data_IF_252384398524
#
_entry.id   IF_252384398524
#
_cell.length_a   1.000
_cell.length_b   1.000
_cell.length_c   1.000
_cell.angle_alpha   90.00
_cell.angle_beta   90.00
_cell.angle_gamma   90.00
#
_symmetry.space_group_name_H-M   'P 1'
#
loop_
_entity.id
_entity.type
_entity.pdbx_description
1 polymer ?
2 non-polymer ?
3 non-polymer ?
4 water ?
#
# COMPACT_ATOMS: atom_id res chain seq x y z
N UNK A 4 -14.12 0.23 28.11
CA UNK A 4 -12.92 0.13 27.19
C UNK A 4 -13.24 0.84 25.86
N UNK A 5 -12.75 2.07 25.62
CA UNK A 5 -13.15 2.83 24.43
C UNK A 5 -12.51 2.29 23.14
N UNK A 6 -13.22 2.35 22.03
CA UNK A 6 -12.68 1.90 20.72
C UNK A 6 -11.71 2.94 20.20
N UNK A 7 -10.56 2.55 19.62
CA UNK A 7 -9.59 3.53 19.19
C UNK A 7 -10.05 4.32 17.96
N UNK A 8 -9.58 5.56 17.87
CA UNK A 8 -9.80 6.49 16.73
C UNK A 8 -8.60 6.42 15.80
N UNK A 9 -7.46 5.91 16.30
CA UNK A 9 -6.18 5.84 15.56
C UNK A 9 -5.35 4.67 16.09
N UNK A 10 -4.64 3.99 15.18
CA UNK A 10 -3.73 2.86 15.53
C UNK A 10 -2.38 3.14 14.89
N UNK A 11 -1.36 2.45 15.33
CA UNK A 11 -0.04 2.52 14.66
C UNK A 11 0.21 1.18 14.02
N UNK A 12 0.79 1.25 12.82
CA UNK A 12 1.05 0.05 12.00
C UNK A 12 2.55 0.06 11.68
N UNK A 13 3.19 -1.05 11.97
CA UNK A 13 4.57 -1.32 11.54
C UNK A 13 4.54 -2.08 10.21
N UNK A 14 5.31 -1.60 9.25
CA UNK A 14 5.53 -2.31 7.96
C UNK A 14 7.01 -2.65 7.88
N UNK A 15 7.33 -3.92 7.69
CA UNK A 15 8.71 -4.36 7.46
C UNK A 15 8.83 -5.05 6.11
N UNK A 16 9.88 -4.75 5.37
CA UNK A 16 10.24 -5.51 4.16
C UNK A 16 11.72 -5.90 4.28
N UNK A 17 11.98 -7.19 4.11
CA UNK A 17 13.35 -7.73 4.10
C UNK A 17 13.50 -8.84 3.10
N UNK A 18 14.41 -8.64 2.15
CA UNK A 18 14.90 -9.72 1.27
C UNK A 18 16.05 -10.39 2.04
N UNK A 19 15.80 -11.60 2.50
CA UNK A 19 16.69 -12.35 3.41
C UNK A 19 17.83 -13.03 2.65
N UNK A 20 17.87 -12.97 1.31
CA UNK A 20 18.94 -13.58 0.52
C UNK A 20 19.14 -15.06 0.84
N UNK A 21 18.04 -15.76 1.14
CA UNK A 21 18.00 -17.24 1.31
C UNK A 21 18.90 -17.67 2.48
N UNK A 22 19.15 -16.78 3.44
CA UNK A 22 20.00 -17.06 4.61
C UNK A 22 19.15 -16.91 5.86
N UNK A 23 19.37 -17.75 6.89
CA UNK A 23 18.66 -17.57 8.14
C UNK A 23 19.02 -16.23 8.75
N UNK A 24 18.14 -15.65 9.55
CA UNK A 24 18.46 -14.36 10.16
C UNK A 24 19.42 -14.53 11.32
N UNK A 25 20.03 -13.44 11.83
CA UNK A 25 20.86 -13.53 13.02
C UNK A 25 19.98 -13.69 14.26
N UNK A 26 20.60 -13.93 15.41
CA UNK A 26 19.82 -14.24 16.63
C UNK A 26 19.01 -13.01 17.11
N UNK A 27 19.45 -11.80 16.81
CA UNK A 27 18.74 -10.58 17.25
C UNK A 27 18.34 -9.72 16.03
N UNK A 28 17.05 -9.43 15.88
CA UNK A 28 16.57 -8.56 14.75
C UNK A 28 15.66 -7.48 15.35
N UNK A 29 15.73 -7.25 16.66
CA UNK A 29 14.85 -6.27 17.36
C UNK A 29 14.97 -4.84 16.82
N UNK A 30 16.15 -4.47 16.31
CA UNK A 30 16.41 -3.12 15.72
C UNK A 30 15.40 -2.84 14.60
N UNK A 31 15.02 -3.88 13.84
CA UNK A 31 14.02 -3.74 12.75
C UNK A 31 12.68 -3.24 13.30
N UNK A 32 12.15 -3.94 14.30
CA UNK A 32 10.79 -3.67 14.83
C UNK A 32 10.81 -2.36 15.63
N UNK A 33 11.99 -1.91 16.03
CA UNK A 33 12.17 -0.68 16.81
C UNK A 33 12.47 0.52 15.89
N UNK A 34 12.52 0.32 14.58
CA UNK A 34 12.78 1.39 13.60
C UNK A 34 14.08 2.11 14.00
N UNK A 35 15.15 1.35 14.22
CA UNK A 35 16.50 1.87 14.58
C UNK A 35 17.46 1.63 13.41
N UNK A 36 18.31 2.62 13.12
CA UNK A 36 19.36 2.50 12.11
C UNK A 36 19.50 3.82 11.40
N UNK A 37 19.32 3.79 10.09
CA UNK A 37 19.45 4.99 9.20
C UNK A 37 18.06 5.46 8.78
N UNK A 38 17.97 6.73 8.39
CA UNK A 38 16.75 7.30 7.83
C UNK A 38 15.96 8.04 8.88
N UNK A 39 14.64 7.99 8.75
CA UNK A 39 13.68 8.57 9.72
C UNK A 39 13.38 7.50 10.76
N UNK A 40 14.02 7.59 11.92
CA UNK A 40 14.00 6.55 12.96
C UNK A 40 13.04 6.94 14.08
N UNK A 41 12.73 5.95 14.90
CA UNK A 41 11.74 6.09 15.98
C UNK A 41 12.48 6.54 17.27
N UNK A 42 11.85 7.42 18.03
CA UNK A 42 12.38 7.93 19.32
C UNK A 42 12.60 6.78 20.31
N UNK A 43 13.74 6.79 21.01
CA UNK A 43 14.08 5.77 22.05
C UNK A 43 12.96 5.66 23.09
N UNK A 44 12.32 6.79 23.41
CA UNK A 44 11.28 6.84 24.47
C UNK A 44 10.05 5.98 24.11
N UNK A 45 9.91 5.53 22.85
CA UNK A 45 8.75 4.74 22.38
C UNK A 45 9.06 3.25 22.37
N UNK A 46 10.28 2.85 22.69
CA UNK A 46 10.76 1.46 22.47
C UNK A 46 9.83 0.44 23.12
N UNK A 47 9.24 0.74 24.28
CA UNK A 47 8.38 -0.27 24.95
C UNK A 47 6.93 -0.19 24.46
N UNK A 48 6.61 0.78 23.63
CA UNK A 48 5.20 1.01 23.22
C UNK A 48 4.97 0.10 22.02
N UNK A 49 4.08 -0.90 22.10
CA UNK A 49 3.86 -1.78 20.97
C UNK A 49 3.06 -1.03 19.90
N UNK A 50 3.38 -1.29 18.64
CA UNK A 50 2.49 -0.97 17.53
C UNK A 50 1.26 -1.86 17.69
N UNK A 51 0.15 -1.44 17.12
CA UNK A 51 -1.14 -2.16 17.20
C UNK A 51 -1.07 -3.37 16.27
N UNK A 52 -0.44 -3.18 15.11
CA UNK A 52 -0.40 -4.21 14.02
C UNK A 52 1.03 -4.20 13.49
N UNK A 53 1.67 -5.37 13.37
CA UNK A 53 2.98 -5.55 12.70
C UNK A 53 2.74 -6.37 11.43
N UNK A 54 3.16 -5.83 10.29
CA UNK A 54 3.04 -6.54 8.99
C UNK A 54 4.45 -6.72 8.47
N UNK A 55 4.86 -7.98 8.28
CA UNK A 55 6.27 -8.34 7.98
C UNK A 55 6.33 -9.04 6.63
N UNK A 56 6.90 -8.36 5.62
CA UNK A 56 7.05 -8.91 4.26
C UNK A 56 8.46 -9.42 4.16
N UNK A 57 8.63 -10.65 3.74
CA UNK A 57 9.97 -11.15 3.39
C UNK A 57 10.01 -11.62 1.93
N UNK A 58 11.21 -11.64 1.39
CA UNK A 58 11.51 -12.20 0.05
C UNK A 58 12.77 -13.04 0.19
N UNK A 59 12.89 -14.04 -0.66
CA UNK A 59 14.04 -14.98 -0.58
C UNK A 59 14.11 -15.54 0.85
N UNK A 60 12.96 -15.86 1.44
CA UNK A 60 12.83 -16.30 2.85
C UNK A 60 13.05 -17.81 2.89
N UNK A 61 14.11 -18.29 3.58
CA UNK A 61 14.42 -19.72 3.59
C UNK A 61 13.73 -20.50 4.71
N UNK A 62 13.04 -19.81 5.58
CA UNK A 62 12.45 -20.42 6.81
C UNK A 62 11.08 -21.02 6.50
N UNK A 63 10.69 -21.99 7.32
CA UNK A 63 9.30 -22.46 7.34
C UNK A 63 8.47 -21.34 7.97
N UNK A 64 7.16 -21.36 7.73
CA UNK A 64 6.25 -20.42 8.41
C UNK A 64 6.42 -20.57 9.92
N UNK A 65 6.54 -21.80 10.42
CA UNK A 65 6.67 -22.04 11.86
C UNK A 65 7.95 -21.35 12.38
N UNK A 66 9.09 -21.61 11.73
CA UNK A 66 10.39 -21.05 12.16
C UNK A 66 10.31 -19.51 12.23
N UNK A 67 9.77 -18.88 11.21
CA UNK A 67 9.73 -17.39 11.14
C UNK A 67 8.75 -16.83 12.18
N UNK A 68 7.57 -17.42 12.34
CA UNK A 68 6.60 -16.98 13.37
C UNK A 68 7.22 -17.02 14.77
N UNK A 69 7.94 -18.11 15.06
CA UNK A 69 8.70 -18.29 16.33
C UNK A 69 9.60 -17.07 16.56
N UNK A 70 10.41 -16.74 15.55
CA UNK A 70 11.43 -15.65 15.65
C UNK A 70 10.71 -14.33 15.81
N UNK A 71 9.65 -14.11 15.04
CA UNK A 71 8.94 -12.83 15.08
C UNK A 71 8.31 -12.64 16.45
N UNK A 72 7.50 -13.59 16.89
CA UNK A 72 6.79 -13.45 18.20
C UNK A 72 7.78 -13.24 19.36
N UNK A 73 8.87 -14.01 19.39
CA UNK A 73 9.96 -13.88 20.41
C UNK A 73 10.50 -12.46 20.40
N UNK A 74 10.84 -11.95 19.22
CA UNK A 74 11.43 -10.60 19.04
C UNK A 74 10.47 -9.54 19.61
N UNK A 75 9.18 -9.62 19.28
CA UNK A 75 8.20 -8.61 19.75
C UNK A 75 8.03 -8.79 21.27
N UNK A 76 8.01 -10.01 21.75
CA UNK A 76 7.85 -10.25 23.21
C UNK A 76 9.07 -9.68 23.96
N UNK A 77 10.27 -9.87 23.44
CA UNK A 77 11.48 -9.33 24.07
C UNK A 77 11.40 -7.81 24.12
N UNK A 78 10.94 -7.17 23.05
CA UNK A 78 10.84 -5.68 22.97
C UNK A 78 9.77 -5.15 23.92
N UNK A 79 8.58 -5.74 23.90
CA UNK A 79 7.35 -5.11 24.42
C UNK A 79 6.83 -5.84 25.66
N UNK A 80 7.30 -7.05 25.90
CA UNK A 80 6.69 -8.00 26.87
C UNK A 80 5.24 -8.33 26.50
N UNK A 81 4.81 -8.16 25.24
CA UNK A 81 3.45 -8.54 24.78
C UNK A 81 3.56 -9.75 23.86
N UNK A 82 2.66 -10.71 24.06
CA UNK A 82 2.54 -11.92 23.22
C UNK A 82 1.56 -11.61 22.11
N UNK A 83 2.07 -11.37 20.91
CA UNK A 83 1.23 -10.94 19.78
C UNK A 83 0.45 -12.13 19.24
N UNK A 84 -0.74 -11.87 18.72
CA UNK A 84 -1.60 -12.87 18.08
C UNK A 84 -1.33 -12.88 16.59
N UNK A 85 -1.34 -14.08 16.01
CA UNK A 85 -1.16 -14.22 14.56
C UNK A 85 -2.49 -13.96 13.88
N UNK A 86 -2.56 -12.94 13.05
CA UNK A 86 -3.78 -12.60 12.27
C UNK A 86 -3.80 -13.42 11.00
N UNK A 87 -2.68 -13.44 10.30
CA UNK A 87 -2.59 -14.15 9.00
C UNK A 87 -1.13 -14.39 8.65
N UNK A 88 -0.87 -15.46 7.91
CA UNK A 88 0.44 -15.75 7.29
C UNK A 88 0.17 -16.39 5.93
N UNK A 89 0.84 -15.89 4.91
CA UNK A 89 0.68 -16.41 3.54
C UNK A 89 2.02 -16.36 2.83
N UNK A 90 2.38 -17.48 2.20
CA UNK A 90 3.67 -17.66 1.50
C UNK A 90 3.41 -18.09 0.06
N UNK A 91 4.08 -17.43 -0.89
CA UNK A 91 4.18 -17.91 -2.29
C UNK A 91 5.67 -18.11 -2.57
N UNK A 92 6.06 -19.35 -2.79
CA UNK A 92 7.48 -19.70 -3.01
C UNK A 92 8.29 -19.19 -1.82
N UNK A 93 9.14 -18.20 -1.99
CA UNK A 93 9.99 -17.65 -0.89
C UNK A 93 9.55 -16.21 -0.53
N UNK A 94 8.34 -15.84 -0.94
CA UNK A 94 7.71 -14.52 -0.64
C UNK A 94 6.65 -14.69 0.46
N UNK A 95 6.77 -13.96 1.55
CA UNK A 95 5.90 -14.24 2.68
C UNK A 95 5.40 -12.95 3.31
N UNK A 96 4.18 -13.03 3.83
CA UNK A 96 3.60 -11.93 4.61
C UNK A 96 3.07 -12.52 5.92
N UNK A 97 3.43 -11.87 7.03
CA UNK A 97 2.92 -12.18 8.40
C UNK A 97 2.26 -10.93 8.96
N UNK A 98 1.05 -11.09 9.51
CA UNK A 98 0.34 -10.01 10.22
C UNK A 98 0.16 -10.48 11.67
N UNK A 99 0.71 -9.70 12.60
CA UNK A 99 0.58 -9.90 14.04
C UNK A 99 -0.11 -8.67 14.64
N UNK A 100 -0.90 -8.89 15.67
CA UNK A 100 -1.64 -7.79 16.33
C UNK A 100 -1.64 -7.97 17.84
N UNK A 101 -1.75 -6.86 18.57
CA UNK A 101 -1.99 -6.88 20.04
C UNK A 101 -3.13 -7.84 20.32
N UNK A 102 -3.08 -8.61 21.44
CA UNK A 102 -4.19 -9.47 21.79
C UNK A 102 -5.53 -8.74 22.01
N UNK A 103 -5.48 -7.51 22.50
CA UNK A 103 -6.71 -6.70 22.73
C UNK A 103 -7.44 -6.45 21.40
N UNK A 104 -6.80 -6.64 20.23
CA UNK A 104 -7.42 -6.36 18.91
C UNK A 104 -8.09 -7.60 18.32
N UNK A 105 -7.98 -8.74 18.99
CA UNK A 105 -8.40 -10.04 18.40
C UNK A 105 -9.85 -9.98 17.91
N UNK A 106 -10.72 -9.33 18.69
CA UNK A 106 -12.19 -9.26 18.42
C UNK A 106 -12.52 -7.97 17.64
N UNK A 107 -11.53 -7.15 17.29
CA UNK A 107 -11.73 -5.95 16.43
C UNK A 107 -11.43 -6.33 14.98
N UNK A 108 -10.76 -7.46 14.80
CA UNK A 108 -10.24 -7.86 13.47
C UNK A 108 -11.16 -8.95 12.93
N UNK A 109 -11.64 -8.78 11.69
CA UNK A 109 -12.53 -9.76 11.04
C UNK A 109 -12.31 -9.74 9.53
N UNK A 110 -12.99 -10.61 8.82
CA UNK A 110 -12.95 -10.66 7.34
C UNK A 110 -11.49 -10.73 6.84
N UNK A 111 -10.72 -11.67 7.38
CA UNK A 111 -9.29 -11.82 7.06
C UNK A 111 -9.24 -12.55 5.72
N UNK A 112 -8.56 -11.95 4.73
CA UNK A 112 -8.36 -12.53 3.37
C UNK A 112 -6.86 -12.61 3.09
N UNK A 113 -6.44 -13.64 2.35
CA UNK A 113 -5.04 -13.80 1.88
C UNK A 113 -5.15 -14.18 0.43
N UNK A 114 -4.18 -13.75 -0.35
CA UNK A 114 -4.08 -14.16 -1.77
C UNK A 114 -2.64 -13.99 -2.23
N UNK A 115 -2.36 -14.49 -3.42
CA UNK A 115 -1.04 -14.29 -4.06
C UNK A 115 -1.29 -14.13 -5.54
N UNK A 116 -0.32 -13.54 -6.21
CA UNK A 116 -0.25 -13.47 -7.68
C UNK A 116 1.17 -13.87 -8.08
N UNK A 117 1.26 -14.75 -9.06
CA UNK A 117 2.50 -15.16 -9.72
C UNK A 117 2.68 -14.29 -10.97
N UNK A 118 3.80 -13.60 -11.13
CA UNK A 118 3.99 -12.72 -12.31
C UNK A 118 4.74 -13.51 -13.40
N UNK A 119 4.60 -13.10 -14.67
CA UNK A 119 5.40 -13.65 -15.78
C UNK A 119 4.79 -14.88 -16.43
N UNK A 120 5.36 -15.31 -17.58
CA UNK A 120 4.87 -16.45 -18.42
C UNK A 120 6.07 -17.34 -18.80
N UNK A 121 6.08 -18.60 -18.34
CA UNK A 121 7.02 -19.69 -18.76
C UNK A 121 8.42 -19.47 -18.16
N UNK A 122 9.36 -18.90 -18.93
CA UNK A 122 10.70 -18.42 -18.47
C UNK A 122 10.58 -17.64 -17.16
N UNK A 123 9.66 -16.66 -17.14
CA UNK A 123 9.57 -15.57 -16.14
C UNK A 123 8.54 -15.93 -15.04
N UNK A 124 7.81 -17.05 -15.17
CA UNK A 124 6.95 -17.61 -14.09
C UNK A 124 7.76 -18.65 -13.31
N UNK A 125 7.93 -18.45 -12.01
CA UNK A 125 8.54 -19.46 -11.13
C UNK A 125 9.07 -18.90 -9.82
N UNK A 126 9.32 -17.60 -9.71
CA UNK A 126 9.71 -17.12 -8.37
C UNK A 126 9.32 -15.69 -7.93
N UNK A 127 8.85 -14.86 -8.87
CA UNK A 127 8.46 -13.45 -8.59
C UNK A 127 6.93 -13.36 -8.47
N UNK A 128 6.44 -12.38 -7.71
CA UNK A 128 5.01 -12.17 -7.55
C UNK A 128 4.73 -11.48 -6.27
N UNK A 129 3.54 -11.69 -5.73
CA UNK A 129 3.12 -10.96 -4.51
C UNK A 129 2.26 -11.85 -3.64
N UNK A 130 2.30 -11.53 -2.37
CA UNK A 130 1.32 -12.08 -1.42
C UNK A 130 0.61 -10.90 -0.77
N UNK A 131 -0.60 -11.13 -0.31
CA UNK A 131 -1.30 -10.06 0.39
C UNK A 131 -2.26 -10.54 1.42
N UNK A 132 -2.58 -9.62 2.31
CA UNK A 132 -3.55 -9.82 3.41
C UNK A 132 -4.47 -8.60 3.44
N UNK A 133 -5.76 -8.85 3.62
CA UNK A 133 -6.70 -7.80 4.04
C UNK A 133 -7.52 -8.23 5.25
N UNK A 134 -8.12 -7.24 5.94
CA UNK A 134 -9.08 -7.50 7.04
C UNK A 134 -9.75 -6.18 7.37
N UNK A 135 -10.82 -6.28 8.16
CA UNK A 135 -11.45 -5.12 8.80
C UNK A 135 -10.87 -4.98 10.20
N UNK A 136 -10.57 -3.76 10.59
CA UNK A 136 -10.27 -3.37 11.96
C UNK A 136 -11.42 -2.46 12.38
N UNK A 137 -12.38 -2.98 13.14
CA UNK A 137 -13.64 -2.24 13.43
C UNK A 137 -14.19 -1.74 12.08
N UNK A 138 -14.42 -0.45 11.91
CA UNK A 138 -15.12 0.01 10.70
C UNK A 138 -14.17 0.34 9.56
N UNK A 139 -12.88 -0.02 9.68
CA UNK A 139 -11.82 0.40 8.74
C UNK A 139 -11.26 -0.83 8.02
N UNK A 140 -11.18 -0.76 6.69
CA UNK A 140 -10.58 -1.83 5.86
C UNK A 140 -9.09 -1.54 5.66
N UNK A 141 -8.27 -2.56 5.87
CA UNK A 141 -6.80 -2.49 5.76
C UNK A 141 -6.34 -3.56 4.76
N UNK A 142 -5.49 -3.17 3.81
CA UNK A 142 -4.86 -4.09 2.85
C UNK A 142 -3.37 -3.97 2.86
N UNK A 143 -2.69 -5.07 2.62
CA UNK A 143 -1.21 -5.15 2.73
C UNK A 143 -0.72 -6.05 1.62
N UNK A 144 0.19 -5.52 0.81
CA UNK A 144 0.78 -6.27 -0.33
C UNK A 144 2.30 -6.26 -0.15
N UNK A 145 2.87 -7.47 -0.16
CA UNK A 145 4.33 -7.72 -0.21
C UNK A 145 4.64 -8.29 -1.60
N UNK A 146 5.35 -7.54 -2.41
CA UNK A 146 5.70 -7.98 -3.78
C UNK A 146 7.21 -8.07 -3.93
N UNK A 147 7.65 -9.08 -4.67
CA UNK A 147 9.05 -9.24 -5.13
C UNK A 147 8.99 -9.14 -6.64
N UNK A 148 9.33 -7.98 -7.18
CA UNK A 148 9.19 -7.72 -8.60
C UNK A 148 10.46 -8.15 -9.35
N UNK A 149 10.38 -8.13 -10.68
CA UNK A 149 11.45 -8.58 -11.58
C UNK A 149 12.74 -7.82 -11.22
N UNK A 150 13.86 -8.52 -11.19
CA UNK A 150 15.19 -7.94 -10.90
C UNK A 150 15.84 -7.40 -12.18
N UNK A 151 16.89 -6.62 -12.00
CA UNK A 151 17.79 -6.20 -13.08
C UNK A 151 17.55 -4.76 -13.42
N UNK A 152 18.62 -3.97 -13.53
CA UNK A 152 18.54 -2.54 -13.87
C UNK A 152 17.78 -2.27 -15.17
N UNK A 153 17.86 -3.20 -16.12
CA UNK A 153 17.34 -3.05 -17.50
C UNK A 153 15.83 -3.29 -17.56
N UNK A 154 15.21 -3.78 -16.48
CA UNK A 154 13.81 -4.33 -16.53
C UNK A 154 12.78 -3.48 -15.76
N UNK A 155 12.93 -2.17 -15.76
CA UNK A 155 11.95 -1.34 -15.02
C UNK A 155 10.58 -1.50 -15.69
N UNK A 156 10.52 -1.65 -17.02
CA UNK A 156 9.21 -1.79 -17.69
C UNK A 156 8.51 -3.06 -17.21
N UNK A 157 9.28 -4.16 -17.06
CA UNK A 157 8.79 -5.46 -16.56
C UNK A 157 8.23 -5.28 -15.15
N UNK A 158 8.95 -4.54 -14.31
CA UNK A 158 8.49 -4.24 -12.93
C UNK A 158 7.14 -3.53 -12.98
N UNK A 159 6.95 -2.61 -13.90
CA UNK A 159 5.70 -1.81 -13.99
C UNK A 159 4.58 -2.75 -14.44
N UNK A 160 4.92 -3.68 -15.31
CA UNK A 160 3.95 -4.71 -15.75
C UNK A 160 3.60 -5.62 -14.56
N UNK A 161 4.61 -6.02 -13.75
CA UNK A 161 4.38 -6.89 -12.57
C UNK A 161 3.37 -6.18 -11.65
N UNK A 162 3.63 -4.90 -11.37
CA UNK A 162 2.73 -4.04 -10.55
C UNK A 162 1.28 -4.11 -11.06
N UNK A 163 1.08 -3.92 -12.37
CA UNK A 163 -0.30 -3.87 -12.93
C UNK A 163 -0.93 -5.26 -12.79
N UNK A 164 -0.18 -6.33 -13.05
CA UNK A 164 -0.73 -7.71 -12.89
C UNK A 164 -1.10 -7.95 -11.43
N UNK A 165 -0.28 -7.51 -10.48
CA UNK A 165 -0.60 -7.76 -9.04
C UNK A 165 -1.89 -7.00 -8.66
N UNK A 166 -1.92 -5.73 -9.05
CA UNK A 166 -3.05 -4.78 -8.85
C UNK A 166 -4.34 -5.43 -9.35
N UNK A 167 -4.31 -5.94 -10.57
CA UNK A 167 -5.49 -6.52 -11.25
C UNK A 167 -5.95 -7.79 -10.56
N UNK A 168 -5.04 -8.68 -10.20
CA UNK A 168 -5.41 -10.09 -9.96
C UNK A 168 -5.33 -10.48 -8.49
N UNK A 169 -4.79 -9.65 -7.61
CA UNK A 169 -4.77 -10.00 -6.18
C UNK A 169 -6.19 -9.79 -5.66
N UNK A 170 -6.81 -10.84 -5.14
CA UNK A 170 -8.24 -10.88 -4.77
C UNK A 170 -8.38 -10.70 -3.27
N UNK A 171 -8.26 -9.47 -2.80
CA UNK A 171 -8.38 -9.16 -1.36
C UNK A 171 -9.61 -8.31 -1.18
N UNK A 172 -10.09 -8.19 0.05
CA UNK A 172 -11.12 -7.19 0.36
C UNK A 172 -12.48 -7.70 -0.06
N UNK A 173 -13.43 -6.79 -0.16
CA UNK A 173 -14.87 -7.16 -0.26
C UNK A 173 -15.14 -7.55 -1.71
N UNK A 174 -15.44 -8.80 -1.94
CA UNK A 174 -15.70 -9.29 -3.32
C UNK A 174 -16.94 -8.59 -3.93
N UNK A 175 -17.86 -8.00 -3.16
CA UNK A 175 -19.05 -7.27 -3.68
C UNK A 175 -18.60 -6.00 -4.40
N UNK A 176 -17.36 -5.55 -4.16
CA UNK A 176 -16.82 -4.35 -4.82
C UNK A 176 -16.28 -4.73 -6.18
N UNK A 177 -17.12 -5.37 -6.99
CA UNK A 177 -16.66 -6.11 -8.19
C UNK A 177 -16.00 -5.19 -9.20
N UNK A 178 -16.36 -3.91 -9.42
CA UNK A 178 -15.66 -3.09 -10.42
C UNK A 178 -14.27 -2.62 -9.96
N UNK A 179 -13.94 -2.86 -8.70
CA UNK A 179 -12.78 -2.21 -8.04
C UNK A 179 -11.66 -3.20 -7.76
N UNK A 180 -10.46 -2.78 -8.14
CA UNK A 180 -9.22 -3.52 -7.82
C UNK A 180 -8.73 -3.13 -6.42
N UNK A 181 -7.65 -3.77 -5.96
CA UNK A 181 -7.17 -3.50 -4.57
C UNK A 181 -6.86 -2.01 -4.36
N UNK A 182 -6.57 -1.22 -5.39
CA UNK A 182 -6.20 0.21 -5.18
C UNK A 182 -7.43 1.07 -4.80
N UNK A 183 -8.62 0.50 -4.73
CA UNK A 183 -9.84 1.19 -4.28
C UNK A 183 -10.57 0.43 -3.17
N UNK A 184 -10.14 -0.76 -2.76
CA UNK A 184 -10.98 -1.55 -1.82
C UNK A 184 -10.75 -1.20 -0.34
N UNK A 185 -9.70 -0.44 0.01
CA UNK A 185 -9.25 -0.32 1.41
C UNK A 185 -9.15 1.14 1.84
N UNK A 186 -9.56 1.40 3.07
CA UNK A 186 -9.35 2.70 3.72
C UNK A 186 -7.85 3.03 3.61
N UNK A 187 -7.02 2.05 3.94
CA UNK A 187 -5.54 2.18 3.91
C UNK A 187 -4.96 0.95 3.22
N UNK A 188 -4.15 1.18 2.20
CA UNK A 188 -3.47 0.11 1.45
C UNK A 188 -1.98 0.38 1.56
N UNK A 189 -1.25 -0.61 2.02
CA UNK A 189 0.23 -0.53 2.15
C UNK A 189 0.80 -1.54 1.18
N UNK A 190 1.70 -1.07 0.32
CA UNK A 190 2.34 -1.93 -0.69
C UNK A 190 3.85 -1.78 -0.52
N UNK A 191 4.50 -2.89 -0.28
CA UNK A 191 5.93 -2.90 0.09
C UNK A 191 6.52 -4.14 -0.56
N UNK A 192 7.84 -4.25 -0.42
CA UNK A 192 8.58 -5.43 -0.88
C UNK A 192 9.93 -5.07 -1.45
N UNK A 193 10.54 -6.08 -2.05
CA UNK A 193 11.72 -5.91 -2.92
C UNK A 193 11.17 -5.56 -4.29
N UNK A 194 10.88 -4.28 -4.47
CA UNK A 194 10.30 -3.78 -5.73
C UNK A 194 11.38 -3.75 -6.81
N UNK A 195 12.66 -3.78 -6.45
CA UNK A 195 13.77 -4.07 -7.39
C UNK A 195 14.04 -2.95 -8.38
N UNK A 196 13.50 -1.74 -8.15
CA UNK A 196 13.90 -0.56 -8.94
C UNK A 196 15.32 -0.14 -8.52
N UNK A 197 16.08 0.32 -9.50
CA UNK A 197 17.52 0.56 -9.37
C UNK A 197 17.84 2.04 -9.55
N UNK A 198 19.04 2.40 -9.10
CA UNK A 198 19.64 3.73 -9.38
C UNK A 198 20.27 3.60 -10.76
N UNK A 199 19.65 4.26 -11.74
CA UNK A 199 20.01 4.13 -13.18
C UNK A 199 21.10 5.17 -13.50
N UNK A 200 22.35 4.78 -13.25
CA UNK A 200 23.53 5.57 -13.60
C UNK A 200 24.45 4.62 -14.34
N UNK A 201 25.46 5.15 -15.07
CA UNK A 201 26.38 4.29 -15.80
C UNK A 201 27.15 3.41 -14.82
N UNK A 202 27.44 2.17 -15.21
CA UNK A 202 28.07 1.13 -14.34
C UNK A 202 29.49 1.55 -13.96
N UNK A 203 30.12 2.40 -14.76
CA UNK A 203 31.49 2.95 -14.49
C UNK A 203 31.43 4.12 -13.50
N UNK A 204 30.23 4.50 -13.04
CA UNK A 204 30.05 5.45 -11.92
C UNK A 204 29.91 4.72 -10.57
N UNK A 205 30.11 3.41 -10.51
CA UNK A 205 29.89 2.61 -9.28
C UNK A 205 30.67 3.23 -8.12
N UNK A 206 31.95 3.53 -8.30
CA UNK A 206 32.77 3.98 -7.15
C UNK A 206 32.31 5.39 -6.79
N UNK A 207 31.91 6.22 -7.75
CA UNK A 207 31.34 7.56 -7.46
C UNK A 207 30.09 7.39 -6.59
N UNK A 208 29.25 6.44 -6.92
CA UNK A 208 27.97 6.22 -6.18
C UNK A 208 28.29 5.82 -4.72
N UNK A 209 29.25 4.92 -4.55
CA UNK A 209 29.69 4.47 -3.22
C UNK A 209 30.20 5.65 -2.39
N UNK A 210 30.99 6.55 -2.98
CA UNK A 210 31.56 7.71 -2.24
C UNK A 210 30.43 8.70 -1.90
N UNK A 211 29.41 8.86 -2.75
CA UNK A 211 28.21 9.65 -2.38
C UNK A 211 27.51 9.03 -1.16
N UNK A 212 27.33 7.71 -1.18
CA UNK A 212 26.69 6.98 -0.04
C UNK A 212 27.50 7.22 1.24
N UNK A 213 28.81 7.09 1.18
CA UNK A 213 29.67 7.29 2.37
C UNK A 213 29.55 8.71 2.92
N UNK A 214 29.26 9.69 2.07
CA UNK A 214 29.07 11.11 2.45
C UNK A 214 27.61 11.35 2.88
N UNK A 215 26.74 10.35 2.77
CA UNK A 215 25.28 10.48 3.05
C UNK A 215 24.68 11.57 2.16
N UNK A 216 25.12 11.65 0.91
CA UNK A 216 24.63 12.63 -0.08
C UNK A 216 23.81 11.82 -1.06
N UNK A 217 22.51 11.69 -0.80
CA UNK A 217 21.65 10.75 -1.56
C UNK A 217 20.94 11.50 -2.69
N UNK A 218 21.00 12.84 -2.74
CA UNK A 218 20.15 13.63 -3.67
C UNK A 218 20.42 13.26 -5.14
N UNK A 219 21.70 13.18 -5.54
CA UNK A 219 22.05 12.91 -6.94
C UNK A 219 21.80 11.43 -7.24
N UNK A 220 21.65 10.59 -6.22
CA UNK A 220 21.31 9.17 -6.48
C UNK A 220 19.79 9.06 -6.63
N UNK A 221 19.01 9.62 -5.69
CA UNK A 221 17.53 9.51 -5.73
C UNK A 221 16.97 10.13 -7.02
N UNK A 222 17.61 11.16 -7.59
CA UNK A 222 17.16 11.76 -8.86
C UNK A 222 17.27 10.74 -10.01
N UNK A 223 17.96 9.62 -9.81
CA UNK A 223 18.08 8.54 -10.82
C UNK A 223 17.39 7.26 -10.37
N UNK A 224 16.73 7.27 -9.21
CA UNK A 224 16.01 6.07 -8.72
C UNK A 224 14.84 5.80 -9.67
N UNK A 225 14.75 4.58 -10.19
CA UNK A 225 13.77 4.26 -11.24
C UNK A 225 12.35 4.32 -10.66
N UNK A 226 12.14 3.98 -9.40
CA UNK A 226 10.77 4.05 -8.86
C UNK A 226 10.30 5.52 -8.79
N UNK A 227 11.11 6.40 -8.25
CA UNK A 227 10.74 7.84 -8.25
C UNK A 227 10.54 8.33 -9.70
N UNK A 228 11.43 8.03 -10.65
CA UNK A 228 11.31 8.60 -12.02
C UNK A 228 10.09 7.98 -12.68
N UNK A 229 9.87 6.68 -12.54
CA UNK A 229 8.67 6.03 -13.15
C UNK A 229 7.38 6.59 -12.55
N UNK A 230 7.35 6.80 -11.23
CA UNK A 230 6.19 7.42 -10.53
C UNK A 230 5.95 8.83 -11.06
N UNK A 231 7.02 9.61 -11.26
CA UNK A 231 6.92 11.03 -11.70
C UNK A 231 6.31 11.09 -13.10
N UNK A 232 6.61 10.10 -13.95
CA UNK A 232 6.07 10.03 -15.34
C UNK A 232 4.77 9.22 -15.39
N UNK A 233 4.21 8.83 -14.23
CA UNK A 233 2.89 8.17 -14.10
C UNK A 233 2.91 6.84 -14.84
N UNK A 234 4.02 6.12 -14.73
CA UNK A 234 4.15 4.78 -15.34
C UNK A 234 3.78 3.69 -14.34
N UNK A 235 3.74 3.99 -13.05
CA UNK A 235 3.59 2.94 -12.00
C UNK A 235 3.19 3.64 -10.72
N UNK A 236 2.49 2.91 -9.85
CA UNK A 236 2.14 3.34 -8.48
C UNK A 236 1.41 4.71 -8.52
N UNK A 237 0.62 4.97 -9.54
CA UNK A 237 -0.15 6.23 -9.61
C UNK A 237 -1.05 6.29 -8.37
N UNK A 238 -1.04 7.44 -7.70
CA UNK A 238 -1.87 7.77 -6.53
C UNK A 238 -1.38 7.06 -5.28
N UNK A 239 -0.18 6.47 -5.31
CA UNK A 239 0.51 5.99 -4.09
C UNK A 239 1.49 7.03 -3.58
N UNK A 240 1.75 7.00 -2.27
CA UNK A 240 2.70 7.91 -1.56
C UNK A 240 3.92 7.10 -1.12
N UNK A 241 5.05 7.78 -0.97
CA UNK A 241 6.26 7.21 -0.33
C UNK A 241 6.86 8.34 0.47
N UNK A 242 7.30 8.03 1.69
CA UNK A 242 8.04 8.98 2.57
C UNK A 242 9.40 9.25 1.92
N UNK A 243 9.95 10.45 2.16
CA UNK A 243 11.28 10.83 1.65
C UNK A 243 12.29 9.80 2.15
N UNK A 244 13.19 9.37 1.26
CA UNK A 244 14.24 8.40 1.60
C UNK A 244 15.47 9.13 2.13
N UNK A 245 15.89 8.81 3.36
CA UNK A 245 17.04 9.49 4.02
C UNK A 245 17.99 8.43 4.59
N UNK A 246 17.90 7.20 4.07
CA UNK A 246 18.78 6.07 4.43
C UNK A 246 19.58 5.63 3.19
N UNK A 247 20.73 5.01 3.39
CA UNK A 247 21.59 4.52 2.30
C UNK A 247 20.85 3.46 1.49
N UNK A 248 21.16 3.31 0.18
CA UNK A 248 20.69 2.15 -0.59
C UNK A 248 20.83 0.83 0.20
N UNK A 249 19.80 -0.02 0.10
CA UNK A 249 19.65 -1.21 0.96
C UNK A 249 20.18 -2.46 0.26
N UNK A 250 20.72 -2.30 -0.94
CA UNK A 250 21.18 -3.39 -1.84
C UNK A 250 22.33 -2.81 -2.66
N UNK A 251 23.36 -3.57 -3.04
CA UNK A 251 23.61 -4.94 -2.71
C UNK A 251 24.85 -4.97 -1.82
N UNK A 252 24.71 -5.48 -0.60
CA UNK A 252 25.83 -5.56 0.38
C UNK A 252 26.55 -6.89 0.29
N UNK A 253 27.86 -6.84 0.56
CA UNK A 253 28.57 -8.04 1.05
C UNK A 253 27.96 -8.48 2.38
N UNK A 254 27.72 -9.78 2.54
CA UNK A 254 27.15 -10.35 3.78
C UNK A 254 28.15 -10.23 4.93
N UNK A 255 27.60 -10.10 6.14
CA UNK A 255 28.29 -10.14 7.46
C UNK A 255 28.95 -8.80 7.77
N UNK A 256 28.87 -7.82 6.88
CA UNK A 256 29.28 -6.43 7.19
C UNK A 256 28.23 -5.51 6.57
N UNK A 257 28.23 -4.21 6.83
CA UNK A 257 27.53 -3.23 5.94
C UNK A 257 28.53 -2.28 5.33
N UNK A 258 29.82 -2.62 5.41
CA UNK A 258 30.90 -1.67 5.03
C UNK A 258 31.14 -1.69 3.52
N UNK A 259 30.59 -2.67 2.80
CA UNK A 259 30.94 -2.86 1.38
C UNK A 259 29.68 -3.15 0.56
N UNK A 260 29.54 -2.42 -0.53
CA UNK A 260 28.55 -2.73 -1.58
C UNK A 260 29.21 -3.64 -2.61
N UNK A 261 28.56 -4.77 -2.90
CA UNK A 261 28.99 -5.77 -3.91
C UNK A 261 28.21 -5.53 -5.20
N UNK A 262 28.81 -4.75 -6.11
CA UNK A 262 28.13 -4.29 -7.33
C UNK A 262 28.63 -4.93 -8.64
N UNK A 263 29.84 -5.50 -8.62
CA UNK A 263 30.55 -6.00 -9.84
C UNK A 263 29.81 -7.21 -10.41
N UNK A 264 29.84 -7.38 -11.74
CA UNK A 264 29.17 -8.49 -12.44
C UNK A 264 29.93 -9.77 -12.11
N UNK A 265 29.18 -10.84 -11.88
CA UNK A 265 29.69 -12.17 -11.44
C UNK A 265 28.85 -13.21 -12.16
N UNK A 266 29.37 -14.43 -12.34
CA UNK A 266 28.53 -15.52 -12.88
C UNK A 266 27.24 -15.61 -12.05
N UNK A 267 27.35 -15.50 -10.72
CA UNK A 267 26.20 -15.61 -9.79
C UNK A 267 25.14 -14.52 -10.06
N UNK A 268 25.50 -13.39 -10.69
CA UNK A 268 24.50 -12.32 -11.00
C UNK A 268 24.05 -12.40 -12.46
N UNK A 269 24.38 -13.47 -13.18
CA UNK A 269 24.15 -13.53 -14.62
C UNK A 269 24.91 -12.46 -15.35
N UNK A 270 26.09 -12.11 -14.86
CA UNK A 270 27.01 -11.09 -15.44
C UNK A 270 26.31 -9.74 -15.50
N UNK A 271 25.49 -9.44 -14.49
CA UNK A 271 24.78 -8.14 -14.31
C UNK A 271 25.48 -7.35 -13.20
N UNK A 272 25.63 -6.04 -13.38
CA UNK A 272 26.04 -5.13 -12.32
C UNK A 272 24.83 -4.93 -11.43
N UNK A 273 25.08 -4.79 -10.14
CA UNK A 273 24.07 -4.38 -9.14
C UNK A 273 24.58 -3.11 -8.46
N UNK A 274 24.52 -1.99 -9.15
CA UNK A 274 24.86 -0.68 -8.55
C UNK A 274 23.98 -0.52 -7.31
N UNK A 275 24.50 0.07 -6.22
CA UNK A 275 23.72 0.35 -5.01
C UNK A 275 22.38 0.99 -5.37
N UNK A 276 21.32 0.39 -4.83
CA UNK A 276 19.92 0.74 -5.16
C UNK A 276 18.99 0.65 -3.95
N UNK A 277 17.92 1.41 -4.03
CA UNK A 277 16.82 1.33 -3.04
C UNK A 277 15.80 0.31 -3.57
N UNK A 278 16.16 -0.97 -3.47
CA UNK A 278 15.28 -2.06 -3.96
C UNK A 278 14.05 -2.23 -3.04
N UNK A 279 14.19 -1.84 -1.80
CA UNK A 279 13.32 -2.31 -0.70
C UNK A 279 12.51 -1.13 -0.18
N UNK A 280 11.21 -1.15 -0.39
CA UNK A 280 10.38 0.08 -0.34
C UNK A 280 9.06 -0.17 0.37
N UNK A 281 8.50 0.91 0.87
CA UNK A 281 7.15 0.93 1.45
C UNK A 281 6.39 2.12 0.88
N UNK A 282 5.25 1.82 0.26
CA UNK A 282 4.32 2.86 -0.26
C UNK A 282 2.93 2.62 0.30
N UNK A 283 2.10 3.66 0.29
CA UNK A 283 0.72 3.52 0.76
C UNK A 283 -0.23 4.37 -0.06
N UNK A 284 -1.50 4.02 0.03
CA UNK A 284 -2.59 4.83 -0.51
C UNK A 284 -3.76 4.69 0.45
N UNK A 285 -4.28 5.82 0.90
CA UNK A 285 -5.45 5.86 1.80
C UNK A 285 -6.53 6.66 1.10
N UNK A 286 -7.76 6.38 1.47
CA UNK A 286 -8.92 7.11 0.95
C UNK A 286 -8.74 8.58 1.28
N UNK A 287 -9.30 9.48 0.45
CA UNK A 287 -9.17 10.91 0.70
C UNK A 287 -9.65 11.35 2.10
N UNK A 288 -8.87 12.23 2.72
CA UNK A 288 -9.17 12.93 4.00
C UNK A 288 -9.25 11.93 5.15
N UNK A 289 -8.54 10.82 5.02
CA UNK A 289 -8.36 9.91 6.19
C UNK A 289 -6.95 10.18 6.72
N UNK A 290 -6.83 10.23 8.04
CA UNK A 290 -5.54 10.47 8.71
C UNK A 290 -4.59 9.31 8.41
N UNK A 291 -3.42 9.61 7.86
CA UNK A 291 -2.33 8.62 7.73
C UNK A 291 -1.05 9.43 7.75
N UNK A 292 -0.19 9.11 8.68
CA UNK A 292 1.07 9.89 8.86
C UNK A 292 2.21 8.88 9.01
N UNK A 293 3.21 8.98 8.16
CA UNK A 293 4.45 8.16 8.31
C UNK A 293 5.27 8.70 9.47
N UNK A 294 5.51 7.84 10.47
CA UNK A 294 6.27 8.16 11.71
C UNK A 294 7.75 7.76 11.53
N UNK A 295 8.03 6.75 10.71
CA UNK A 295 9.41 6.24 10.50
C UNK A 295 9.52 5.64 9.10
N UNK A 296 10.70 5.71 8.53
CA UNK A 296 11.05 5.11 7.24
C UNK A 296 12.56 5.05 7.17
N UNK A 297 13.08 3.83 7.28
CA UNK A 297 14.52 3.68 7.35
C UNK A 297 14.99 2.27 7.21
N UNK A 298 16.29 2.08 7.38
CA UNK A 298 16.86 0.72 7.21
C UNK A 298 17.65 0.37 8.46
N UNK A 299 17.75 -0.91 8.79
CA UNK A 299 18.64 -1.29 9.92
C UNK A 299 20.11 -1.28 9.43
N UNK A 300 21.02 -1.15 10.40
CA UNK A 300 22.50 -1.15 10.21
C UNK A 300 23.16 -2.42 10.76
N UNK A 301 22.46 -3.18 11.59
CA UNK A 301 23.08 -4.23 12.43
C UNK A 301 22.56 -5.62 12.06
N UNK A 302 21.80 -5.79 10.97
CA UNK A 302 21.31 -7.12 10.51
C UNK A 302 21.95 -7.35 9.15
N UNK A 303 22.88 -8.32 9.06
CA UNK A 303 23.90 -8.41 7.98
C UNK A 303 23.93 -9.79 7.31
N UNK A 304 22.95 -10.66 7.59
CA UNK A 304 22.94 -12.04 7.05
C UNK A 304 22.60 -12.02 5.57
N UNK A 305 21.94 -10.98 5.08
CA UNK A 305 21.50 -10.87 3.69
C UNK A 305 22.31 -9.82 2.93
N UNK A 306 22.25 -9.86 1.62
CA UNK A 306 22.85 -8.82 0.73
C UNK A 306 21.88 -7.63 0.67
N UNK A 307 20.72 -7.72 1.33
CA UNK A 307 19.80 -6.57 1.56
C UNK A 307 19.76 -6.27 3.05
N UNK A 308 19.59 -4.99 3.39
CA UNK A 308 19.22 -4.57 4.75
C UNK A 308 17.70 -4.50 4.84
N UNK A 309 17.14 -4.94 5.97
CA UNK A 309 15.73 -4.71 6.31
C UNK A 309 15.36 -3.23 6.25
N UNK A 310 14.15 -2.96 5.79
CA UNK A 310 13.51 -1.63 5.77
C UNK A 310 12.30 -1.70 6.71
N UNK A 311 12.09 -0.63 7.48
CA UNK A 311 10.93 -0.40 8.35
C UNK A 311 10.25 0.89 7.93
N UNK A 312 8.94 0.90 8.14
CA UNK A 312 8.11 2.11 8.07
C UNK A 312 7.03 1.96 9.12
N UNK A 313 6.73 3.04 9.82
CA UNK A 313 5.59 3.03 10.74
C UNK A 313 4.64 4.16 10.38
N UNK A 314 3.39 3.89 10.67
CA UNK A 314 2.30 4.82 10.34
C UNK A 314 1.32 4.95 11.50
N UNK A 315 0.81 6.16 11.65
CA UNK A 315 -0.38 6.49 12.47
C UNK A 315 -1.57 6.54 11.50
N UNK A 316 -2.57 5.65 11.66
CA UNK A 316 -3.68 5.51 10.70
C UNK A 316 -5.02 5.70 11.40
N UNK A 317 -5.84 6.58 10.87
CA UNK A 317 -7.21 6.78 11.38
C UNK A 317 -8.04 5.54 11.19
N UNK A 318 -8.81 5.19 12.22
CA UNK A 318 -9.76 4.07 12.22
C UNK A 318 -11.08 4.58 12.79
N UNK A 319 -12.15 3.91 12.41
CA UNK A 319 -13.52 4.22 12.87
C UNK A 319 -14.08 3.01 13.61
N UNK A 320 -15.11 3.26 14.44
CA UNK A 320 -15.81 2.24 15.25
C UNK A 320 -16.76 1.44 14.35
N UNK A 321 -17.29 0.33 14.88
CA UNK A 321 -18.36 -0.46 14.21
C UNK A 321 -19.71 0.13 14.64
N UNK A 322 -20.23 1.07 13.87
CA UNK A 322 -21.39 1.92 14.25
C UNK A 322 -22.70 1.14 14.22
N UNK A 323 -23.47 1.23 15.33
CA UNK A 323 -24.86 0.74 15.44
C UNK A 323 -25.78 1.92 15.83
N UNK A 324 -26.89 2.08 15.10
CA UNK A 324 -27.99 3.00 15.46
C UNK A 324 -29.27 2.18 15.70
N UNK A 325 -30.32 2.88 16.11
CA UNK A 325 -31.70 2.36 16.29
C UNK A 325 -32.20 1.82 14.95
N UNK A 326 -31.72 2.45 13.86
CA UNK A 326 -32.09 2.18 12.45
C UNK A 326 -31.05 1.23 11.85
N UNK A 327 -30.10 1.74 11.06
CA UNK A 327 -29.07 0.88 10.43
C UNK A 327 -28.04 0.44 11.48
N UNK A 328 -27.32 -0.70 11.25
CA UNK A 328 -27.58 -1.60 10.12
C UNK A 328 -28.89 -2.43 10.12
N UNK A 329 -29.41 -2.70 8.91
CA UNK A 329 -30.58 -3.56 8.65
C UNK A 329 -31.81 -2.76 8.28
N UNK A 330 -31.62 -1.47 8.09
CA UNK A 330 -32.61 -0.55 7.49
C UNK A 330 -31.86 0.74 7.13
N UNK A 331 -32.55 1.66 6.44
CA UNK A 331 -32.08 3.03 6.12
C UNK A 331 -32.40 3.95 7.30
N UNK A 332 -31.90 5.18 7.25
CA UNK A 332 -32.19 6.26 8.22
C UNK A 332 -32.69 7.45 7.40
N UNK A 333 -34.01 7.63 7.31
CA UNK A 333 -34.64 8.61 6.38
C UNK A 333 -34.05 9.99 6.64
N UNK A 334 -33.37 10.21 7.77
CA UNK A 334 -32.80 11.53 8.14
C UNK A 334 -31.53 11.81 7.32
N UNK A 335 -31.00 10.81 6.62
CA UNK A 335 -29.76 10.93 5.81
C UNK A 335 -30.00 10.84 4.33
N UNK A 336 -29.24 11.59 3.53
CA UNK A 336 -29.22 11.44 2.06
C UNK A 336 -27.96 12.07 1.46
N UNK A 337 -27.53 11.51 0.34
CA UNK A 337 -26.40 12.01 -0.48
C UNK A 337 -26.92 12.35 -1.87
N UNK A 338 -26.86 13.62 -2.23
CA UNK A 338 -27.26 14.11 -3.58
C UNK A 338 -26.02 14.56 -4.36
N UNK A 339 -25.97 14.18 -5.63
CA UNK A 339 -24.99 14.64 -6.65
C UNK A 339 -25.66 15.60 -7.64
N UNK A 340 -25.10 16.80 -7.82
CA UNK A 340 -25.59 17.86 -8.74
C UNK A 340 -24.53 18.11 -9.81
N UNK A 341 -24.95 18.50 -11.03
CA UNK A 341 -24.06 19.01 -12.11
C UNK A 341 -22.86 18.06 -12.27
N UNK A 342 -23.04 16.75 -12.20
CA UNK A 342 -21.89 15.82 -12.31
C UNK A 342 -21.58 15.45 -13.77
N UNK A 343 -20.30 15.30 -14.06
CA UNK A 343 -19.91 14.74 -15.37
C UNK A 343 -18.59 14.01 -15.25
N UNK A 344 -18.47 12.97 -16.06
CA UNK A 344 -17.24 12.19 -16.20
C UNK A 344 -16.56 12.70 -17.47
N UNK A 345 -15.25 12.85 -17.45
CA UNK A 345 -14.41 13.14 -18.63
C UNK A 345 -13.57 11.89 -18.84
N UNK A 346 -13.73 11.21 -19.97
CA UNK A 346 -13.08 9.91 -20.21
C UNK A 346 -12.10 10.04 -21.37
N UNK A 347 -10.97 9.35 -21.29
CA UNK A 347 -9.93 9.34 -22.34
C UNK A 347 -10.31 8.35 -23.46
N UNK A 348 -11.27 7.48 -23.23
CA UNK A 348 -11.66 6.40 -24.18
C UNK A 348 -12.02 6.98 -25.55
N UNK A 349 -11.68 6.25 -26.60
CA UNK A 349 -12.01 6.64 -28.01
C UNK A 349 -13.34 6.01 -28.38
N UNK A 350 -13.93 5.20 -27.50
CA UNK A 350 -15.19 4.46 -27.77
C UNK A 350 -16.37 5.43 -27.73
N UNK A 351 -17.47 5.04 -28.40
CA UNK A 351 -18.81 5.67 -28.31
C UNK A 351 -19.81 4.55 -27.97
N UNK A 352 -19.98 4.29 -26.67
CA UNK A 352 -21.10 3.54 -26.04
C UNK A 352 -21.77 4.52 -25.06
N UNK A 353 -22.97 4.21 -24.59
CA UNK A 353 -23.57 4.89 -23.42
C UNK A 353 -22.86 4.39 -22.16
N UNK A 354 -22.82 5.23 -21.12
CA UNK A 354 -22.22 4.91 -19.80
C UNK A 354 -23.23 5.16 -18.69
N UNK A 355 -23.17 4.35 -17.65
CA UNK A 355 -23.89 4.55 -16.38
C UNK A 355 -22.89 4.49 -15.23
N UNK A 356 -23.29 4.95 -14.05
CA UNK A 356 -22.43 4.90 -12.85
C UNK A 356 -22.93 3.83 -11.88
N UNK A 357 -22.00 3.28 -11.11
CA UNK A 357 -22.32 2.53 -9.88
C UNK A 357 -21.70 3.24 -8.70
N UNK A 358 -22.49 3.44 -7.65
CA UNK A 358 -22.06 3.98 -6.34
C UNK A 358 -21.99 2.81 -5.37
N UNK A 359 -20.81 2.59 -4.80
CA UNK A 359 -20.59 1.53 -3.80
C UNK A 359 -20.06 2.11 -2.50
N UNK A 360 -20.63 1.72 -1.36
CA UNK A 360 -20.16 2.20 -0.04
C UNK A 360 -20.77 1.31 1.03
N UNK A 361 -19.99 1.08 2.10
CA UNK A 361 -20.45 0.37 3.33
C UNK A 361 -21.61 1.13 3.98
N UNK A 362 -21.76 2.44 3.69
CA UNK A 362 -22.86 3.27 4.27
C UNK A 362 -24.18 3.02 3.54
N UNK A 363 -24.16 2.23 2.45
CA UNK A 363 -25.39 1.85 1.71
C UNK A 363 -25.69 0.38 1.94
N UNK A 364 -26.96 0.01 1.85
CA UNK A 364 -27.38 -1.41 2.00
C UNK A 364 -26.83 -2.20 0.82
N UNK A 365 -26.81 -1.63 -0.38
CA UNK A 365 -26.12 -2.24 -1.52
C UNK A 365 -25.85 -1.17 -2.59
N UNK A 366 -25.05 -1.52 -3.57
CA UNK A 366 -24.59 -0.54 -4.57
C UNK A 366 -25.78 -0.04 -5.36
N UNK A 367 -25.61 1.15 -5.89
CA UNK A 367 -26.69 1.88 -6.64
C UNK A 367 -26.21 2.13 -8.05
N UNK A 368 -27.07 1.86 -9.03
CA UNK A 368 -26.79 1.98 -10.48
C UNK A 368 -27.60 3.14 -11.06
N UNK A 369 -26.93 4.14 -11.62
CA UNK A 369 -27.56 5.36 -12.19
C UNK A 369 -28.20 5.02 -13.53
N UNK A 370 -28.99 5.96 -14.04
CA UNK A 370 -29.40 6.05 -15.46
C UNK A 370 -28.17 6.31 -16.31
N UNK A 371 -28.27 6.03 -17.60
CA UNK A 371 -27.20 6.41 -18.56
C UNK A 371 -27.03 7.93 -18.55
N UNK A 372 -25.79 8.41 -18.62
CA UNK A 372 -25.49 9.83 -18.84
C UNK A 372 -25.64 10.22 -20.29
N UNK A 373 -25.49 11.50 -20.58
CA UNK A 373 -25.56 12.03 -21.97
C UNK A 373 -24.15 12.36 -22.47
N UNK A 374 -23.72 11.68 -23.53
CA UNK A 374 -22.38 11.86 -24.15
C UNK A 374 -22.35 13.18 -24.94
N UNK A 375 -21.33 14.00 -24.67
CA UNK A 375 -20.96 15.15 -25.53
C UNK A 375 -19.46 15.05 -25.82
N UNK A 376 -19.02 15.76 -26.86
CA UNK A 376 -17.61 15.95 -27.26
C UNK A 376 -16.99 17.08 -26.43
N UNK A 377 -15.84 16.84 -25.79
CA UNK A 377 -14.97 17.89 -25.19
C UNK A 377 -14.29 18.73 -26.27
N UNK A 378 -13.89 19.95 -25.94
CA UNK A 378 -13.28 20.92 -26.91
C UNK A 378 -11.89 20.45 -27.35
N UNK A 379 -11.27 19.50 -26.64
CA UNK A 379 -9.89 19.00 -26.93
C UNK A 379 -9.95 17.52 -27.33
N UNK A 380 -11.09 17.03 -27.84
CA UNK A 380 -11.27 15.63 -28.30
C UNK A 380 -12.01 14.72 -27.30
N UNK A 381 -12.04 15.08 -26.00
CA UNK A 381 -12.45 14.16 -24.88
C UNK A 381 -13.89 13.68 -25.04
N UNK A 382 -14.21 12.54 -24.43
CA UNK A 382 -15.63 12.18 -24.21
C UNK A 382 -16.10 12.75 -22.87
N UNK A 383 -17.16 13.55 -22.85
CA UNK A 383 -17.77 14.07 -21.59
C UNK A 383 -19.10 13.38 -21.41
N UNK A 384 -19.28 12.71 -20.29
CA UNK A 384 -20.56 12.03 -19.97
C UNK A 384 -21.27 12.88 -18.93
N UNK A 385 -22.39 13.49 -19.31
CA UNK A 385 -23.15 14.41 -18.41
C UNK A 385 -24.25 13.61 -17.67
N UNK A 386 -24.33 13.74 -16.35
CA UNK A 386 -25.36 13.11 -15.52
C UNK A 386 -26.41 14.12 -15.05
N UNK A 387 -26.10 15.39 -15.23
CA UNK A 387 -26.88 16.56 -14.78
C UNK A 387 -27.25 16.46 -13.31
N UNK A 388 -28.56 16.49 -13.06
CA UNK A 388 -29.20 16.39 -11.74
C UNK A 388 -30.00 15.08 -11.76
N UNK A 389 -29.64 14.16 -12.66
CA UNK A 389 -30.38 12.89 -12.92
C UNK A 389 -29.95 11.82 -11.89
N UNK A 390 -28.79 11.95 -11.25
CA UNK A 390 -28.21 10.84 -10.43
C UNK A 390 -29.11 10.55 -9.24
N UNK A 391 -29.26 9.27 -8.84
CA UNK A 391 -30.14 8.91 -7.73
C UNK A 391 -29.72 9.60 -6.42
N UNK A 392 -30.69 9.68 -5.53
CA UNK A 392 -30.49 10.16 -4.14
C UNK A 392 -30.04 8.94 -3.35
N UNK A 393 -28.86 8.99 -2.72
CA UNK A 393 -28.34 7.81 -1.98
C UNK A 393 -28.86 7.87 -0.56
N UNK A 394 -29.23 6.69 -0.06
CA UNK A 394 -29.95 6.49 1.22
C UNK A 394 -29.03 5.74 2.15
N UNK A 395 -28.24 6.45 2.98
CA UNK A 395 -27.34 5.78 3.91
C UNK A 395 -28.09 5.08 5.05
N UNK A 396 -27.45 4.04 5.60
CA UNK A 396 -27.99 3.13 6.66
C UNK A 396 -28.02 3.85 8.01
N UNK A 397 -27.20 4.87 8.16
CA UNK A 397 -27.03 5.64 9.43
C UNK A 397 -26.89 7.11 9.05
N UNK A 398 -27.59 8.01 9.73
CA UNK A 398 -27.66 9.46 9.38
C UNK A 398 -26.77 10.26 10.33
N UNK A 399 -26.31 9.65 11.42
CA UNK A 399 -25.47 10.32 12.44
C UNK A 399 -24.25 10.89 11.72
N UNK A 400 -23.99 12.22 11.82
CA UNK A 400 -22.86 12.84 11.13
C UNK A 400 -21.51 12.29 11.62
N UNK A 401 -21.44 11.81 12.86
CA UNK A 401 -20.18 11.22 13.41
C UNK A 401 -19.83 9.94 12.66
N UNK A 402 -20.81 9.29 12.09
CA UNK A 402 -20.61 8.12 11.20
C UNK A 402 -20.43 8.59 9.78
N UNK A 403 -21.44 9.31 9.27
CA UNK A 403 -21.57 9.51 7.81
C UNK A 403 -20.39 10.33 7.29
N UNK A 404 -19.91 11.33 8.03
CA UNK A 404 -18.87 12.24 7.51
C UNK A 404 -17.54 11.47 7.37
N UNK A 405 -17.40 10.31 8.02
CA UNK A 405 -16.18 9.47 7.94
C UNK A 405 -16.27 8.46 6.80
N UNK A 406 -17.34 8.48 6.00
CA UNK A 406 -17.51 7.45 4.96
C UNK A 406 -16.98 7.94 3.61
N UNK A 407 -16.98 7.02 2.66
CA UNK A 407 -16.48 7.24 1.28
C UNK A 407 -17.42 6.55 0.31
N UNK A 408 -17.56 7.14 -0.89
CA UNK A 408 -18.37 6.56 -1.98
C UNK A 408 -17.39 6.23 -3.10
N UNK A 409 -17.29 4.95 -3.43
CA UNK A 409 -16.57 4.48 -4.63
C UNK A 409 -17.49 4.66 -5.83
N UNK A 410 -16.91 5.13 -6.92
CA UNK A 410 -17.66 5.39 -8.18
C UNK A 410 -17.01 4.59 -9.29
N UNK A 411 -17.81 3.80 -10.00
CA UNK A 411 -17.41 3.19 -11.28
C UNK A 411 -18.29 3.75 -12.41
N UNK A 412 -17.67 4.09 -13.52
CA UNK A 412 -18.39 4.41 -14.77
C UNK A 412 -18.26 3.19 -15.68
N UNK A 413 -19.42 2.63 -16.07
CA UNK A 413 -19.50 1.36 -16.82
C UNK A 413 -20.16 1.56 -18.17
N UNK A 414 -19.69 0.81 -19.17
CA UNK A 414 -20.28 0.75 -20.51
C UNK A 414 -21.65 0.05 -20.38
N UNK A 415 -22.70 0.66 -20.92
CA UNK A 415 -24.03 0.01 -21.04
C UNK A 415 -23.93 -1.25 -21.91
N UNK A 416 -23.11 -1.22 -22.96
CA UNK A 416 -22.94 -2.32 -23.94
C UNK A 416 -22.30 -3.54 -23.26
N UNK A 417 -21.28 -3.33 -22.44
CA UNK A 417 -20.42 -4.46 -21.99
C UNK A 417 -20.51 -4.67 -20.48
N UNK A 418 -20.98 -3.66 -19.74
CA UNK A 418 -21.00 -3.64 -18.25
C UNK A 418 -19.58 -3.69 -17.68
N UNK A 419 -18.65 -3.31 -18.46
CA UNK A 419 -17.25 -3.28 -17.97
C UNK A 419 -16.96 -1.86 -17.46
N UNK A 420 -16.23 -1.78 -16.35
CA UNK A 420 -15.79 -0.46 -15.79
C UNK A 420 -14.75 0.14 -16.73
N UNK A 421 -14.96 1.40 -17.09
CA UNK A 421 -13.96 2.23 -17.79
C UNK A 421 -13.20 3.11 -16.81
N UNK A 422 -13.64 3.21 -15.55
CA UNK A 422 -12.97 4.10 -14.60
C UNK A 422 -13.53 3.94 -13.20
N UNK A 423 -12.64 4.02 -12.22
CA UNK A 423 -12.96 3.85 -10.81
C UNK A 423 -12.35 5.02 -10.05
N UNK A 424 -13.07 5.51 -9.06
CA UNK A 424 -12.57 6.57 -8.18
C UNK A 424 -13.28 6.55 -6.83
N UNK A 425 -12.96 7.53 -6.01
CA UNK A 425 -13.44 7.57 -4.62
C UNK A 425 -13.67 9.00 -4.19
N UNK A 426 -14.80 9.23 -3.53
CA UNK A 426 -15.23 10.56 -3.00
C UNK A 426 -15.37 10.46 -1.48
N UNK A 427 -14.69 11.35 -0.75
CA UNK A 427 -14.83 11.47 0.73
C UNK A 427 -16.14 12.22 1.06
N UNK A 428 -16.79 11.80 2.13
CA UNK A 428 -17.96 12.50 2.72
C UNK A 428 -17.52 13.42 3.89
N UNK A 429 -16.20 13.59 4.08
CA UNK A 429 -15.62 14.50 5.11
C UNK A 429 -15.77 15.94 4.61
N UNK A 430 -17.00 16.43 4.48
CA UNK A 430 -17.27 17.73 3.84
C UNK A 430 -17.03 18.89 4.80
N UNK A 431 -16.81 20.07 4.24
CA UNK A 431 -16.71 21.36 4.97
C UNK A 431 -18.06 21.77 5.57
N UNK A 432 -19.16 21.26 5.05
CA UNK A 432 -20.53 21.69 5.40
C UNK A 432 -21.51 20.59 5.01
N UNK A 433 -22.65 20.51 5.69
CA UNK A 433 -23.79 19.65 5.31
C UNK A 433 -24.91 20.54 4.77
N UNK A 434 -25.84 19.94 4.05
CA UNK A 434 -27.03 20.65 3.50
C UNK A 434 -26.55 21.77 2.58
N UNK A 435 -25.34 21.68 2.03
CA UNK A 435 -24.66 22.74 1.23
C UNK A 435 -24.09 22.10 -0.03
N UNK A 436 -24.26 22.73 -1.20
CA UNK A 436 -23.66 22.24 -2.49
C UNK A 436 -22.16 22.48 -2.44
N UNK A 437 -21.35 21.44 -2.55
CA UNK A 437 -19.88 21.62 -2.46
C UNK A 437 -19.23 20.90 -3.63
N UNK A 438 -18.11 21.41 -4.17
CA UNK A 438 -17.45 20.70 -5.26
C UNK A 438 -16.93 19.31 -4.80
N UNK A 439 -17.07 18.31 -5.64
CA UNK A 439 -16.39 17.00 -5.48
C UNK A 439 -15.56 16.70 -6.73
N UNK A 440 -14.56 15.86 -6.55
CA UNK A 440 -13.64 15.49 -7.64
C UNK A 440 -13.00 14.17 -7.28
N UNK A 441 -12.85 13.31 -8.27
CA UNK A 441 -11.91 12.16 -8.19
C UNK A 441 -11.32 11.87 -9.56
N UNK A 442 -10.02 11.55 -9.65
CA UNK A 442 -9.47 10.98 -10.88
C UNK A 442 -10.16 9.63 -11.05
N UNK A 443 -10.21 9.15 -12.28
CA UNK A 443 -10.73 7.78 -12.55
C UNK A 443 -9.58 6.96 -13.09
N UNK A 444 -9.44 5.74 -12.59
CA UNK A 444 -8.42 4.78 -13.09
C UNK A 444 -9.08 3.48 -13.52
N UNK A 445 -8.36 2.73 -14.32
CA UNK A 445 -8.76 1.33 -14.64
C UNK A 445 -7.47 0.56 -14.84
N UNK A 446 -7.35 -0.57 -14.15
CA UNK A 446 -6.07 -1.31 -14.02
C UNK A 446 -5.01 -0.34 -13.49
N UNK A 447 -5.43 0.60 -12.65
CA UNK A 447 -4.52 1.50 -11.95
C UNK A 447 -3.91 2.57 -12.83
N UNK A 448 -4.37 2.69 -14.09
CA UNK A 448 -3.95 3.73 -15.04
C UNK A 448 -5.05 4.79 -15.21
N UNK A 449 -4.65 6.04 -15.35
CA UNK A 449 -5.62 7.16 -15.47
C UNK A 449 -6.46 7.01 -16.74
N UNK A 450 -7.79 7.03 -16.58
CA UNK A 450 -8.73 6.87 -17.71
C UNK A 450 -9.70 8.05 -17.80
N UNK A 451 -9.63 8.96 -16.84
CA UNK A 451 -10.55 10.11 -16.87
C UNK A 451 -10.66 10.77 -15.52
N UNK A 452 -11.75 11.48 -15.35
CA UNK A 452 -12.09 12.32 -14.17
C UNK A 452 -13.59 12.28 -13.91
N UNK A 453 -13.96 12.46 -12.65
CA UNK A 453 -15.36 12.65 -12.26
C UNK A 453 -15.41 13.90 -11.38
N UNK A 454 -16.31 14.82 -11.73
CA UNK A 454 -16.43 16.07 -10.95
C UNK A 454 -17.87 16.55 -10.97
N UNK A 455 -18.19 17.36 -9.97
CA UNK A 455 -19.56 17.84 -9.84
C UNK A 455 -19.72 18.44 -8.49
N UNK A 456 -20.92 18.32 -7.96
CA UNK A 456 -21.21 18.86 -6.63
C UNK A 456 -21.98 17.78 -5.86
N UNK A 457 -21.80 17.83 -4.55
CA UNK A 457 -22.46 16.96 -3.57
C UNK A 457 -23.26 17.84 -2.61
N UNK A 458 -24.33 17.27 -2.04
CA UNK A 458 -25.16 17.88 -0.97
C UNK A 458 -25.45 16.74 0.01
N UNK A 459 -24.95 16.85 1.18
CA UNK A 459 -25.03 15.78 2.18
C UNK A 459 -25.96 16.22 3.30
N UNK A 460 -26.99 15.41 3.57
CA UNK A 460 -27.92 15.57 4.72
C UNK A 460 -27.57 14.54 5.80
N UNK A 461 -27.30 15.02 7.02
CA UNK A 461 -27.10 14.16 8.21
C UNK A 461 -28.24 14.50 9.17
N UNK A 462 -28.32 13.75 10.27
CA UNK A 462 -29.31 13.97 11.36
C UNK A 462 -29.04 15.31 12.04
N UNK A 463 -27.85 15.90 11.89
CA UNK A 463 -27.57 17.25 12.44
C UNK A 463 -27.54 18.30 11.32
X LIG B 1 3.11 13.48 -3.64
X LIG B 1 2.40 12.55 -6.13
X LIG B 1 4.50 12.83 -6.93
X LIG B 1 5.84 12.05 -6.70
X LIG B 1 6.22 11.30 -7.91
X LIG B 1 7.58 10.57 -7.78
X LIG B 1 8.18 12.14 -5.97
X LIG B 1 6.94 12.95 -6.37
X LIG B 1 4.05 12.75 -4.63
X LIG B 1 1.39 13.38 -5.33
X LIG B 1 3.72 13.03 -5.96
X LIG B 1 1.93 14.01 -4.19
X LIG B 1 8.65 11.34 -7.13
X LIG C 1 -13.32 4.02 7.28
X LIG C 1 -12.74 3.91 8.66
X LIG C 1 -13.05 5.69 6.82
X LIG C 1 -15.08 4.16 7.46
X LIG D 1 -16.07 1.79 1.49
X LIG D 1 -17.44 2.14 2.04
X LIG D 1 -16.42 0.26 0.61
X LIG D 1 -15.85 2.79 0.04
X LIG E 1 -8.71 8.43 -6.28
X LIG E 1 -9.05 7.02 -5.82
X LIG E 1 -7.01 8.66 -5.94
X LIG E 1 -9.40 9.51 -5.06
#
# INVERSE_FOLDING_TARGET
SMEQPEPDMITIFIGTWNMGNAPPPKKITSWFLSKGQGKTRDDSADYIPHDIYVIGTQEDPLSEKEWLEILKHSLQEITSVTFKTVAIHTLWNIRIVVLAKPEHENRISHICTDNVKTGIANTLGNKGAVGVSFMFNGTSLGFVNSHLTSGSEKKLRRNQNYMNILRFLALGDKKLSPFNITHRFTHLFWFGDLNYRVDLPTWEAETIIQKIKQQQYADLLSHDQLLTERREQKVFLHFEEEEITFAPTYRFERLTRDKYAYTKQKATGMKYNLPSWCDRVLWKSYPLVHVVCQSYGSTSDIMTSDHSPVFATFEAGVTSQFVSKNGPGTVDSQGQIEFLRCYATLKTKSQTKFYLEFHSSCLESFVKSQEGENEEGSEGELVVKFGETLPKLKPIISDPEYLLDQHILISIKSSDSDESYGEGCIALRLEATETQLPIYTPLTHHGELTGHFQGEIKLQTSQ
WLA C10 C13 C01 C02 C03 C04 C06 C07 C09 C12 N08 N11 O05
DMS S O C1 C2
DMS S O C1 C2
DMS S O C1 C2
#
